data_IF_949312802734
#
_entry.id   IF_949312802734
#
_cell.length_a   1.000
_cell.length_b   1.000
_cell.length_c   1.000
_cell.angle_alpha   90.00
_cell.angle_beta   90.00
_cell.angle_gamma   90.00
#
_symmetry.space_group_name_H-M   'P 1'
#
loop_
_entity.id
_entity.type
_entity.pdbx_description
1 polymer ?
#
# COMPACT_ATOMS: atom_id res chain seq x y z
N UNK A 1 -0.23 26.43 -16.08
CA UNK A 1 -0.51 24.71 -15.64
C UNK A 1 -0.29 24.63 -14.08
N UNK A 2 -1.26 24.18 -13.41
CA UNK A 2 -1.14 24.30 -12.19
C UNK A 2 -0.28 22.72 -11.75
N UNK A 3 0.79 23.14 -11.18
CA UNK A 3 1.78 21.96 -9.98
C UNK A 3 1.14 22.35 -8.91
N UNK A 4 0.84 20.63 -8.55
CA UNK A 4 0.93 20.43 -6.99
C UNK A 4 2.06 19.75 -6.68
N UNK A 5 2.89 20.03 -5.36
CA UNK A 5 3.81 19.11 -4.75
C UNK A 5 3.00 18.76 -3.54
N UNK A 6 2.70 16.84 -3.40
CA UNK A 6 2.36 16.46 -2.61
C UNK A 6 3.43 15.72 -1.79
N UNK A 7 3.11 15.85 -0.69
CA UNK A 7 4.53 15.26 0.18
C UNK A 7 3.64 14.68 1.26
N UNK A 8 4.34 13.01 1.72
CA UNK A 8 3.93 12.14 2.51
C UNK A 8 4.99 12.27 3.22
N UNK A 9 5.64 12.55 4.49
CA UNK A 9 6.94 12.28 5.15
C UNK A 9 6.08 12.32 6.79
N UNK A 10 7.16 10.77 7.34
CA UNK A 10 6.33 10.41 8.61
C UNK A 10 7.75 9.71 9.43
N UNK A 11 7.32 9.43 11.29
CA UNK A 11 8.77 8.52 11.45
C UNK A 11 7.77 7.76 12.34
N UNK A 12 8.11 6.55 11.94
CA UNK A 12 7.05 5.50 12.41
C UNK A 12 7.82 4.91 13.96
N UNK A 13 7.83 5.43 15.70
CA UNK A 13 8.46 5.35 16.43
C UNK A 13 7.47 4.43 17.81
N UNK A 14 8.15 3.22 18.17
CA UNK A 14 7.27 2.82 18.45
C UNK A 14 8.32 2.22 20.09
N UNK A 15 8.05 2.01 21.22
CA UNK A 15 8.53 1.91 22.42
C UNK A 15 9.67 0.61 21.71
N UNK A 16 10.61 0.90 22.90
CA UNK A 16 11.62 -0.21 22.89
C UNK A 16 11.34 -1.25 23.52
N UNK A 17 11.64 -2.43 22.78
CA UNK A 17 11.44 -3.73 23.16
C UNK A 17 10.33 -4.03 22.52
N UNK A 18 9.31 -2.97 22.17
CA UNK A 18 7.90 -3.41 21.60
C UNK A 18 7.90 -4.82 20.29
N UNK A 19 6.74 -5.39 19.89
CA UNK A 19 6.57 -5.85 19.02
C UNK A 19 6.97 -5.33 17.98
N UNK A 20 6.18 -3.76 17.96
CA UNK A 20 6.69 -2.83 16.25
C UNK A 20 7.76 -2.27 16.47
N UNK A 21 8.97 -2.61 17.01
CA UNK A 21 10.51 -1.98 16.99
C UNK A 21 10.68 -2.20 15.85
N UNK A 22 11.25 -3.48 15.62
CA UNK A 22 11.62 -4.14 14.08
C UNK A 22 10.93 -3.37 12.48
N UNK A 23 9.72 -2.99 13.00
CA UNK A 23 9.15 -2.73 11.70
C UNK A 23 9.34 -0.64 11.90
N UNK A 24 10.02 -0.23 12.45
CA UNK A 24 10.14 1.37 12.49
C UNK A 24 10.71 1.84 11.38
N UNK A 25 10.37 3.06 10.91
CA UNK A 25 10.87 3.98 9.80
C UNK A 25 10.68 4.96 9.62
N UNK A 26 11.77 6.13 8.91
CA UNK A 26 11.54 6.88 8.88
C UNK A 26 11.83 7.81 6.92
N UNK A 27 11.11 8.27 6.38
CA UNK A 27 11.37 8.79 5.28
C UNK A 27 10.74 9.82 4.64
N UNK A 28 10.32 9.84 4.08
CA UNK A 28 9.93 11.15 2.47
C UNK A 28 9.67 10.62 1.16
N UNK A 29 8.34 10.74 1.50
CA UNK A 29 7.80 10.51 -0.58
C UNK A 29 7.19 12.05 -0.99
N UNK A 30 8.03 12.65 -1.95
CA UNK A 30 7.31 13.83 -2.71
C UNK A 30 6.71 13.37 -4.39
N UNK A 31 5.54 14.24 -4.54
CA UNK A 31 4.81 13.72 -5.77
C UNK A 31 4.37 14.77 -6.34
N UNK A 32 5.03 15.13 -7.70
CA UNK A 32 4.52 16.29 -8.32
C UNK A 32 3.53 15.84 -9.33
N UNK A 33 2.40 16.59 -8.96
CA UNK A 33 0.62 16.52 -9.56
C UNK A 33 0.74 17.44 -10.13
N UNK A 34 0.20 17.11 -11.61
CA UNK A 34 -0.23 18.12 -13.01
C UNK A 34 -0.88 17.92 -13.74
N UNK A 35 -1.81 18.60 -14.46
CA UNK A 35 -2.67 18.30 -15.29
C UNK A 35 -1.91 17.59 -17.03
N UNK A 36 -0.68 18.28 -16.71
CA UNK A 36 -0.05 16.77 -18.05
C UNK A 36 1.16 15.67 -17.45
N UNK A 37 0.53 14.39 -16.66
CA UNK A 37 1.43 13.56 -16.18
C UNK A 37 2.27 13.19 -17.41
N UNK A 38 3.95 12.49 -16.98
CA UNK A 38 4.12 11.80 -17.64
C UNK A 38 4.83 10.51 -17.16
N UNK A 39 4.78 10.41 -16.15
CA UNK A 39 4.80 8.63 -15.26
C UNK A 39 3.88 7.98 -15.48
N UNK A 40 2.98 8.56 -14.53
CA UNK A 40 1.67 7.88 -13.72
C UNK A 40 0.05 8.97 -14.20
N UNK A 41 -0.74 8.25 -14.76
CA UNK A 41 -2.08 9.26 -14.43
C UNK A 41 -2.85 8.37 -13.70
N UNK A 42 -3.87 9.42 -12.64
CA UNK A 42 -4.95 8.75 -11.75
C UNK A 42 -6.26 8.56 -12.78
N UNK A 43 -6.27 6.88 -12.55
CA UNK A 43 -8.21 6.75 -13.17
C UNK A 43 -9.21 7.45 -11.82
N UNK A 44 -10.19 7.58 -12.56
CA UNK A 44 -11.19 8.39 -11.79
C UNK A 44 -11.92 6.85 -10.68
N UNK A 45 -11.58 5.96 -11.09
CA UNK A 45 -11.99 4.75 -10.45
C UNK A 45 -11.46 4.18 -9.20
N UNK A 46 -12.02 5.14 -7.83
CA UNK A 46 -11.90 5.17 -6.59
C UNK A 46 -12.73 4.59 -5.51
N UNK A 47 -12.54 3.89 -4.95
CA UNK A 47 -13.48 3.39 -3.66
C UNK A 47 -12.89 3.95 -2.13
N UNK A 48 -13.73 4.43 -1.26
CA UNK A 48 -13.09 4.58 0.05
C UNK A 48 -14.00 3.88 0.91
N UNK A 49 -13.32 3.22 2.20
CA UNK A 49 -13.71 2.93 3.44
C UNK A 49 -13.53 3.68 4.85
N UNK A 50 -14.50 4.13 5.67
CA UNK A 50 -14.02 4.56 6.91
C UNK A 50 -15.05 3.83 7.89
N UNK A 51 -14.08 3.15 9.17
CA UNK A 51 -15.18 2.53 10.16
C UNK A 51 -14.21 3.06 11.54
N UNK A 52 -15.28 3.02 12.46
CA UNK A 52 -14.82 3.78 13.70
C UNK A 52 -14.44 2.53 14.35
N UNK A 53 -13.41 2.44 14.49
CA UNK A 53 -11.95 1.18 14.39
C UNK A 53 -10.61 1.81 15.26
N UNK A 54 -10.61 1.13 17.01
CA UNK A 54 -9.78 1.02 17.52
C UNK A 54 -8.48 0.26 17.50
N UNK A 55 -8.03 1.04 16.40
CA UNK A 55 -6.53 0.05 15.96
C UNK A 55 -5.52 0.69 15.78
N UNK A 56 -4.25 0.46 16.24
CA UNK A 56 -3.14 1.36 16.41
C UNK A 56 -3.12 2.39 16.20
N UNK A 57 -3.83 3.20 18.06
CA UNK A 57 -4.38 4.27 17.99
C UNK A 57 -3.27 4.55 19.87
N UNK A 58 -3.03 5.85 19.63
CA UNK A 58 -2.39 6.88 20.77
C UNK A 58 -3.77 7.56 21.74
N UNK A 59 -3.55 7.13 23.06
CA UNK A 59 -4.14 8.27 24.04
C UNK A 59 -4.16 9.26 24.61
N UNK A 60 -4.66 10.12 24.81
CA UNK A 60 -4.02 11.68 25.26
C UNK A 60 -3.01 11.26 26.09
N UNK A 61 -2.91 10.01 27.52
CA UNK A 61 -2.15 9.85 28.15
C UNK A 61 -1.17 9.13 27.89
N UNK A 62 -0.71 8.60 26.85
CA UNK A 62 0.27 7.95 26.22
C UNK A 62 1.30 8.65 25.46
N UNK A 63 2.56 8.39 25.20
CA UNK A 63 3.39 8.65 24.33
C UNK A 63 3.66 7.86 23.32
N UNK A 64 2.92 6.51 23.40
CA UNK A 64 3.08 5.59 22.83
C UNK A 64 1.91 5.28 22.14
N UNK A 65 1.75 4.58 20.87
CA UNK A 65 0.28 3.94 20.11
C UNK A 65 0.13 2.76 20.97
N UNK A 66 -1.22 2.24 21.25
CA UNK A 66 -1.50 1.20 21.43
C UNK A 66 -1.99 0.02 19.96
N UNK A 67 -1.55 -1.05 20.39
CA UNK A 67 -1.90 -1.99 19.24
C UNK A 67 -1.85 -3.14 19.67
N UNK A 68 -3.10 -4.01 19.31
CA UNK A 68 -3.05 -5.57 19.36
C UNK A 68 -3.30 -6.28 18.03
N UNK A 69 -1.81 -6.88 17.90
CA UNK A 69 -1.44 -7.14 17.01
C UNK A 69 -2.25 -8.13 15.72
N UNK A 70 -2.97 -9.20 16.49
CA UNK A 70 -4.29 -9.68 15.48
C UNK A 70 -5.24 -9.48 15.19
N UNK A 71 -5.97 -8.60 15.99
CA UNK A 71 -6.80 -7.42 15.65
C UNK A 71 -6.03 -6.63 14.20
N UNK A 72 -5.23 -5.75 14.82
CA UNK A 72 -4.85 -4.90 13.70
C UNK A 72 -4.66 -5.76 12.53
N UNK A 73 -4.05 -7.30 12.53
CA UNK A 73 -3.85 -7.57 11.21
C UNK A 73 -5.15 -7.79 10.18
N UNK A 74 -6.19 -8.32 11.09
CA UNK A 74 -7.67 -8.94 11.13
C UNK A 74 -8.65 -7.56 10.14
N UNK A 75 -8.43 -6.52 10.57
CA UNK A 75 -8.99 -5.14 10.68
C UNK A 75 -8.02 -4.88 9.47
N UNK A 76 -6.83 -4.92 9.06
CA UNK A 76 -6.10 -4.37 7.63
C UNK A 76 -6.70 -5.50 6.62
N UNK A 77 -6.85 -6.99 6.17
CA UNK A 77 -7.17 -7.83 5.78
C UNK A 77 -8.87 -7.40 5.33
N UNK A 78 -9.27 -7.51 6.53
CA UNK A 78 -10.95 -7.27 5.99
C UNK A 78 -11.13 -5.69 5.34
N UNK A 79 -10.59 -4.65 5.82
CA UNK A 79 -10.24 -3.35 4.82
C UNK A 79 -10.50 -3.49 3.83
N UNK A 80 -9.22 -4.09 3.31
CA UNK A 80 -8.68 -4.67 1.89
C UNK A 80 -9.15 -5.46 0.90
N UNK A 81 -10.48 -6.55 1.99
CA UNK A 81 -11.03 -7.33 1.01
C UNK A 81 -12.54 -6.39 0.65
N UNK A 82 -12.94 -5.90 1.66
CA UNK A 82 -14.39 -5.03 1.60
C UNK A 82 -13.71 -4.08 0.34
N UNK A 83 -12.99 -3.10 0.84
CA UNK A 83 -12.53 -2.01 -0.17
C UNK A 83 -11.88 -2.55 -1.85
N UNK A 84 -11.70 -3.87 -1.97
CA UNK A 84 -11.26 -4.68 -3.01
C UNK A 84 -12.59 -4.85 -4.13
N UNK A 85 -13.47 -5.68 -3.22
CA UNK A 85 -15.03 -5.82 -3.47
C UNK A 85 -15.71 -4.85 -4.02
N UNK A 86 -15.52 -3.39 -3.42
CA UNK A 86 -16.55 -2.11 -3.80
C UNK A 86 -15.86 -1.75 -4.96
N UNK A 87 -14.78 -1.89 -5.56
CA UNK A 87 -14.14 -1.12 -5.92
C UNK A 87 -14.44 -2.37 -7.85
N UNK A 88 -14.16 -3.44 -8.07
CA UNK A 88 -14.60 -4.46 -8.77
C UNK A 88 -15.43 -4.30 -8.95
N UNK A 89 -17.30 -4.25 -7.96
CA UNK A 89 -18.48 -3.81 -8.47
C UNK A 89 -18.89 -2.48 -8.92
N UNK A 90 -18.21 -1.77 -8.43
CA UNK A 90 -17.93 -0.45 -9.14
C UNK A 90 -17.40 -0.18 -10.76
N UNK A 91 -16.64 -0.62 -10.31
CA UNK A 91 -15.50 -0.23 -11.36
C UNK A 91 -15.69 -1.48 -13.06
N UNK A 92 -16.33 -2.74 -12.66
CA UNK A 92 -16.46 -3.97 -13.24
C UNK A 92 -15.04 -4.33 -13.79
N UNK A 93 -13.76 -3.91 -13.12
CA UNK A 93 -12.71 -4.55 -13.22
C UNK A 93 -12.65 -5.80 -11.93
N UNK A 94 -11.56 -6.68 -12.54
CA UNK A 94 -11.06 -8.08 -11.69
C UNK A 94 -9.47 -7.46 -11.67
N UNK A 95 -8.86 -8.87 -10.91
CA UNK A 95 -7.14 -8.44 -10.55
C UNK A 95 -7.05 -9.12 -12.07
N UNK A 96 -7.34 -9.39 -12.56
CA UNK A 96 -6.66 -9.84 -14.66
C UNK A 96 -6.56 -8.56 -15.28
N UNK A 97 -6.82 -7.37 -14.60
CA UNK A 97 -6.76 -6.41 -15.30
C UNK A 97 -5.61 -5.16 -15.08
N UNK A 98 -5.33 -5.85 -13.99
CA UNK A 98 -4.06 -5.14 -13.04
C UNK A 98 -3.16 -5.66 -13.37
N UNK A 99 -1.95 -5.11 -13.65
CA UNK A 99 -0.65 -5.46 -14.22
C UNK A 99 0.29 -5.30 -12.81
N UNK A 100 0.22 -5.09 -11.85
CA UNK A 100 0.65 -4.71 -10.42
C UNK A 100 -0.42 -4.11 -9.32
N UNK A 101 -0.16 -4.70 -7.98
CA UNK A 101 -0.71 -3.98 -6.63
C UNK A 101 0.62 -3.37 -5.94
N UNK A 102 0.40 -2.19 -5.61
CA UNK A 102 0.94 -1.74 -4.40
C UNK A 102 0.11 -1.51 -3.19
N UNK A 103 0.52 -1.70 -1.97
CA UNK A 103 -0.08 -2.43 -0.98
C UNK A 103 0.61 -1.16 0.09
N UNK A 104 -0.07 -0.60 0.87
CA UNK A 104 0.06 0.11 2.20
C UNK A 104 0.48 -1.03 3.24
N UNK A 105 2.23 -0.72 3.26
CA UNK A 105 2.97 -1.53 4.11
C UNK A 105 2.84 -1.26 5.41
N UNK A 106 2.48 -1.83 6.27
CA UNK A 106 3.22 -1.40 7.73
C UNK A 106 4.23 -2.52 8.03
N UNK A 107 4.25 -3.71 7.42
CA UNK A 107 5.56 -4.57 7.23
C UNK A 107 5.23 -5.46 5.94
N UNK A 108 6.43 -5.97 5.68
CA UNK A 108 5.96 -6.57 3.97
C UNK A 108 5.07 -8.06 4.02
N UNK A 109 5.14 -8.63 5.08
CA UNK A 109 4.79 -9.55 5.55
C UNK A 109 3.19 -9.31 5.58
N UNK A 110 2.69 -8.18 6.33
CA UNK A 110 1.29 -8.54 6.06
C UNK A 110 0.58 -8.03 4.46
N UNK A 111 1.64 -6.78 4.00
CA UNK A 111 1.22 -6.79 2.40
C UNK A 111 1.02 -8.55 1.43
N UNK A 112 2.02 -9.05 1.87
CA UNK A 112 1.87 -10.56 0.86
C UNK A 112 0.84 -11.17 1.34
N UNK A 113 0.30 -11.29 3.12
CA UNK A 113 -1.16 -11.86 3.14
C UNK A 113 -2.30 -11.26 2.17
N UNK A 114 -2.23 -9.69 2.63
CA UNK A 114 -3.06 -8.85 1.89
C UNK A 114 -3.36 -9.36 0.49
N UNK A 115 -1.78 -9.31 -0.61
CA UNK A 115 -2.17 -9.91 -1.93
C UNK A 115 -2.65 -11.31 -1.78
N UNK A 116 -2.09 -12.35 -0.84
CA UNK A 116 -2.24 -13.61 -0.89
C UNK A 116 -4.03 -13.53 -1.35
N UNK A 117 -4.67 -13.66 -0.39
CA UNK A 117 -6.48 -13.27 -0.55
C UNK A 117 -6.86 -12.69 -1.76
N UNK A 118 -6.05 -11.79 -2.45
CA UNK A 118 -6.51 -11.15 -3.84
C UNK A 118 -6.45 -11.84 -4.85
N UNK A 119 -5.02 -12.64 -4.72
CA UNK A 119 -5.12 -13.41 -5.72
C UNK A 119 -5.64 -15.22 -6.01
N UNK A 120 -6.63 -15.10 -5.11
CA UNK A 120 -7.37 -16.50 -4.92
C UNK A 120 -8.63 -16.33 -6.14
N UNK A 121 -8.38 -14.98 -6.38
CA UNK A 121 -9.46 -14.66 -7.50
C UNK A 121 -8.93 -14.49 -8.72
N UNK A 122 -7.86 -14.26 -8.94
CA UNK A 122 -6.67 -14.23 -10.50
C UNK A 122 -6.56 -15.58 -11.17
N UNK A 123 -6.34 -15.58 -12.41
CA UNK A 123 -5.55 -16.34 -12.68
C UNK A 123 -4.25 -17.01 -12.64
N UNK A 124 -3.97 -18.51 -13.15
CA UNK A 124 -2.76 -18.47 -12.50
C UNK A 124 -1.16 -18.44 -13.03
N UNK A 125 -1.73 -17.81 -14.62
CA UNK A 125 -0.50 -16.97 -15.23
C UNK A 125 -0.34 -15.41 -14.20
N UNK A 126 -1.30 -15.21 -13.87
CA UNK A 126 -1.37 -14.00 -13.91
C UNK A 126 -0.81 -13.30 -11.76
N UNK A 127 -1.03 -14.87 -11.20
CA UNK A 127 -0.90 -14.68 -9.85
C UNK A 127 0.76 -14.45 -9.58
N UNK A 128 1.99 -15.04 -10.57
CA UNK A 128 2.50 -15.32 -10.80
C UNK A 128 3.49 -13.87 -11.03
N UNK A 129 2.88 -13.09 -12.10
CA UNK A 129 2.83 -11.84 -12.21
C UNK A 129 2.76 -11.09 -11.43
N UNK A 130 1.87 -11.24 -10.62
CA UNK A 130 1.16 -9.85 -9.53
C UNK A 130 2.07 -10.36 -8.13
N UNK A 131 2.54 -11.00 -8.10
CA UNK A 131 3.67 -11.73 -7.18
C UNK A 131 4.64 -10.95 -7.24
N UNK A 132 5.65 -11.78 -8.72
CA UNK A 132 6.66 -11.19 -8.77
C UNK A 132 6.89 -9.75 -8.46
N UNK A 133 5.86 -8.86 -9.01
CA UNK A 133 5.72 -6.83 -9.04
C UNK A 133 5.51 -7.05 -7.86
N UNK A 134 5.28 -7.36 -6.86
CA UNK A 134 5.15 -7.01 -5.98
C UNK A 134 6.34 -7.26 -4.61
N UNK A 135 7.01 -8.35 -5.26
CA UNK A 135 8.11 -8.31 -4.85
C UNK A 135 9.23 -7.14 -5.06
N UNK A 136 9.23 -6.76 -6.10
CA UNK A 136 10.30 -5.60 -6.61
C UNK A 136 9.26 -4.04 -6.01
N UNK A 137 8.15 -4.19 -5.67
CA UNK A 137 7.69 -2.93 -4.80
C UNK A 137 8.07 -3.08 -3.45
N UNK A 138 8.12 -3.90 -2.79
CA UNK A 138 8.81 -4.27 -1.26
C UNK A 138 9.77 -3.85 -0.82
N UNK A 139 10.84 -3.49 -2.17
CA UNK A 139 12.11 -3.89 -2.00
C UNK A 139 12.94 -2.66 -0.86
N UNK A 140 12.52 -1.42 -1.21
CA UNK A 140 12.13 -0.36 -0.42
C UNK A 140 11.85 -0.25 0.70
N UNK A 141 10.77 -0.23 0.82
CA UNK A 141 10.03 -0.91 2.26
C UNK A 141 10.70 -2.13 3.15
N UNK A 142 11.46 -3.24 2.99
CA UNK A 142 12.71 -3.95 3.35
C UNK A 142 13.66 -3.20 4.25
N UNK A 143 13.94 -1.91 3.26
CA UNK A 143 15.12 -1.32 4.34
C UNK A 143 14.92 -0.30 4.83
N UNK A 144 14.20 0.79 4.71
CA UNK A 144 13.30 1.25 5.58
C UNK A 144 12.26 1.43 6.64
N UNK A 145 12.05 0.57 6.13
CA UNK A 145 10.73 0.27 7.32
C UNK A 145 9.34 1.05 6.88
N UNK A 146 8.53 1.11 8.02
CA UNK A 146 6.97 1.70 8.00
C UNK A 146 7.22 3.40 7.98
N UNK A 147 6.64 4.02 6.77
CA UNK A 147 6.96 5.52 7.13
C UNK A 147 5.45 5.87 6.78
N UNK A 148 4.23 5.17 7.35
CA UNK A 148 3.02 5.08 7.43
C UNK A 148 2.33 5.37 5.80
N UNK A 149 1.39 6.88 5.81
CA UNK A 149 1.32 7.24 4.51
C UNK A 149 2.28 7.14 3.59
N UNK A 150 3.32 7.08 3.80
CA UNK A 150 4.09 7.39 2.85
C UNK A 150 4.57 6.13 2.45
N UNK A 151 4.47 4.95 2.91
CA UNK A 151 5.13 3.60 2.81
C UNK A 151 4.41 3.02 1.08
N UNK A 152 3.44 3.52 0.98
CA UNK A 152 2.47 2.81 -0.17
C UNK A 152 2.89 3.58 -1.24
N UNK A 153 3.49 5.00 -1.62
CA UNK A 153 3.99 5.86 -2.51
C UNK A 153 5.59 5.14 -2.39
N UNK A 154 6.21 4.78 -1.30
CA UNK A 154 7.76 4.16 -1.37
C UNK A 154 7.86 2.88 -1.87
N UNK A 155 6.53 2.05 -2.07
CA UNK A 155 6.69 1.13 -3.01
C UNK A 155 5.82 0.83 -3.86
N UNK A 156 5.48 2.01 -4.38
CA UNK A 156 5.51 2.19 -6.04
C UNK A 156 6.76 2.75 -6.62
N UNK A 157 7.39 3.68 -5.83
CA UNK A 157 8.86 4.12 -6.07
C UNK A 157 9.30 2.97 -6.76
N UNK A 158 9.36 2.03 -5.77
CA UNK A 158 10.22 0.93 -5.85
C UNK A 158 9.90 -0.41 -6.65
N UNK A 159 8.66 -0.15 -6.90
CA UNK A 159 8.34 -0.74 -8.75
C UNK A 159 8.79 -0.58 -9.35
N UNK A 160 8.12 0.99 -9.55
CA UNK A 160 8.13 1.51 -11.05
C UNK A 160 10.54 1.74 -11.57
N UNK A 161 10.49 1.61 -10.31
CA UNK A 161 12.58 1.68 -10.44
C UNK A 161 13.10 0.48 -10.70
N UNK A 162 12.77 -0.45 -9.96
CA UNK A 162 13.02 -2.00 -10.08
C UNK A 162 12.46 -2.65 -11.04
N UNK A 163 11.07 -2.46 -11.46
CA UNK A 163 10.40 -3.21 -13.13
C UNK A 163 11.24 -2.77 -13.93
N UNK A 164 11.54 -3.82 -14.82
CA UNK A 164 12.11 -3.18 -16.49
C UNK A 164 10.78 -4.07 -17.84
N UNK A 165 9.65 -4.50 -16.86
CA UNK A 165 8.28 -4.65 -17.78
C UNK A 165 6.79 -4.13 -18.03
N UNK A 166 6.63 -3.51 -16.96
CA UNK A 166 5.94 -2.70 -16.56
C UNK A 166 5.70 -1.25 -17.88
N UNK A 167 4.95 -1.49 -18.92
CA UNK A 167 4.71 -0.50 -20.20
C UNK A 167 3.33 0.62 -19.84
N UNK A 168 3.77 1.53 -21.00
CA UNK A 168 2.57 2.48 -20.92
C UNK A 168 0.79 1.79 -21.23
N UNK A 169 -0.08 2.11 -20.59
CA UNK A 169 -0.80 1.73 -20.74
C UNK A 169 -1.40 0.26 -19.37
N UNK A 170 -0.30 -0.21 -18.93
CA UNK A 170 -0.80 -1.25 -17.93
C UNK A 170 -1.24 -0.28 -16.46
N UNK A 171 -1.92 -0.58 -15.75
CA UNK A 171 -2.82 -0.43 -14.76
C UNK A 171 -2.32 -1.35 -13.65
N UNK A 172 -2.21 -0.10 -12.02
CA UNK A 172 -1.19 -0.41 -11.15
C UNK A 172 -2.81 -0.04 -10.34
N UNK A 173 -3.15 -1.14 -9.18
CA UNK A 173 -4.05 -0.45 -8.29
C UNK A 173 -2.79 -0.53 -7.12
N UNK A 174 -3.56 0.26 -6.02
CA UNK A 174 -3.03 1.12 -4.85
C UNK A 174 -3.99 1.12 -4.27
N UNK A 175 -3.56 0.65 -2.66
CA UNK A 175 -4.40 0.70 -1.59
C UNK A 175 -3.37 0.80 -0.46
#
# INVERSE_FOLDING_TARGET
>A
ESKVLVIASDIAKYGVRSSGESTQGAGSCAMLVSSNPRILELNNDNVCLTRDVMDFWRPNYSHYAFVEGRFSTEQYLDCLTTTWGRFSEKSKQNLNDFSAVCLHLPYPKLGLKGLSLLLEQAEEDKKEELLARFNESILYSQRVGNIYTGSLFLGLLSLLENNTTLEAGNNIALY
#
